data_IF_146119691434
#
_entry.id   IF_146119691434
#
_cell.length_a   1.000
_cell.length_b   1.000
_cell.length_c   1.000
_cell.angle_alpha   90.00
_cell.angle_beta   90.00
_cell.angle_gamma   90.00
#
_symmetry.space_group_name_H-M   'P 1'
#
loop_
_entity.id
_entity.type
_entity.pdbx_description
1 polymer ?
#
# COMPACT_ATOMS: atom_id res chain seq x y z
N UNK A 1 67.74 -3.79 -7.28
CA UNK A 1 67.16 -5.13 -7.22
C UNK A 1 65.38 -4.37 -7.38
N UNK A 2 65.18 -5.08 -8.53
CA UNK A 2 63.65 -4.53 -9.33
C UNK A 2 62.88 -5.90 -9.17
N UNK A 3 61.67 -5.71 -7.81
CA UNK A 3 60.45 -6.46 -8.09
C UNK A 3 59.62 -6.26 -9.18
N UNK A 4 59.41 -7.48 -10.07
CA UNK A 4 58.48 -7.48 -11.21
C UNK A 4 57.24 -7.61 -10.56
N UNK A 5 56.26 -6.95 -10.72
CA UNK A 5 54.74 -6.62 -10.63
C UNK A 5 53.82 -7.84 -10.77
N UNK A 6 53.30 -8.29 -10.11
CA UNK A 6 52.29 -9.15 -10.67
C UNK A 6 51.00 -8.95 -11.65
N UNK A 7 51.37 -10.05 -12.86
CA UNK A 7 50.25 -9.69 -13.98
C UNK A 7 49.39 -10.62 -13.63
N UNK A 8 48.00 -9.63 -12.81
CA UNK A 8 46.57 -9.51 -13.17
C UNK A 8 46.31 -9.88 -14.34
N UNK A 9 45.83 -11.39 -14.56
CA UNK A 9 45.05 -12.14 -15.65
C UNK A 9 43.58 -12.01 -15.28
N UNK A 10 43.33 -10.37 -16.23
CA UNK A 10 41.74 -10.00 -16.56
C UNK A 10 41.59 -11.06 -17.31
N UNK A 11 40.56 -11.88 -16.39
CA UNK A 11 39.33 -13.08 -17.13
C UNK A 11 38.79 -12.44 -18.02
N UNK A 12 38.84 -11.98 -19.44
CA UNK A 12 38.25 -11.20 -20.01
C UNK A 12 36.29 -11.58 -20.12
N UNK A 13 35.69 -10.53 -19.66
CA UNK A 13 33.93 -11.04 -19.28
C UNK A 13 34.13 -10.83 -20.91
N UNK A 14 33.55 -11.99 -20.93
CA UNK A 14 32.77 -12.34 -22.63
C UNK A 14 31.63 -12.21 -22.33
N UNK A 15 31.19 -10.91 -23.50
CA UNK A 15 29.47 -10.79 -22.90
C UNK A 15 28.53 -11.52 -24.07
N UNK A 16 29.19 -12.51 -24.69
CA UNK A 16 28.03 -13.49 -25.18
C UNK A 16 27.95 -14.51 -24.87
N UNK A 17 28.85 -15.19 -24.02
CA UNK A 17 28.76 -16.77 -22.99
C UNK A 17 27.07 -16.56 -21.96
N UNK A 18 26.91 -15.45 -21.77
CA UNK A 18 26.16 -14.99 -20.81
C UNK A 18 24.83 -14.30 -21.18
N UNK A 19 23.92 -14.79 -21.87
CA UNK A 19 22.62 -14.20 -22.35
C UNK A 19 21.77 -14.16 -21.76
N UNK A 20 20.53 -13.63 -21.86
CA UNK A 20 19.11 -13.35 -20.31
C UNK A 20 18.94 -14.76 -20.53
N UNK A 21 19.30 -16.06 -20.09
CA UNK A 21 18.39 -17.14 -19.88
C UNK A 21 17.93 -17.41 -19.24
N UNK A 22 17.55 -16.01 -18.21
CA UNK A 22 17.34 -15.38 -16.64
C UNK A 22 15.02 -14.68 -16.94
N UNK A 23 15.83 -13.90 -17.38
CA UNK A 23 14.98 -12.50 -17.82
C UNK A 23 13.46 -12.64 -18.22
N UNK A 24 13.64 -13.69 -18.79
CA UNK A 24 11.70 -14.31 -19.47
C UNK A 24 11.05 -15.53 -18.23
N UNK A 25 12.20 -16.25 -17.67
CA UNK A 25 11.35 -16.46 -16.63
C UNK A 25 10.74 -15.90 -15.60
N UNK A 26 11.60 -14.74 -15.11
CA UNK A 26 11.35 -13.68 -14.36
C UNK A 26 10.37 -12.83 -14.94
N UNK A 27 10.21 -12.38 -15.84
CA UNK A 27 9.05 -11.52 -16.13
C UNK A 27 7.63 -12.74 -16.54
N UNK A 28 8.10 -13.85 -16.75
CA UNK A 28 6.42 -14.45 -16.58
C UNK A 28 5.96 -14.97 -15.31
N UNK A 29 7.08 -14.63 -14.31
CA UNK A 29 6.65 -15.22 -13.16
C UNK A 29 6.01 -13.79 -12.36
N UNK A 30 6.92 -12.65 -12.99
CA UNK A 30 5.98 -11.30 -12.19
C UNK A 30 5.07 -10.94 -13.19
N UNK A 31 4.66 -11.14 -14.15
CA UNK A 31 3.20 -11.22 -14.86
C UNK A 31 2.23 -11.71 -14.13
N UNK A 32 2.75 -13.06 -14.20
CA UNK A 32 1.72 -14.32 -13.07
C UNK A 32 1.32 -13.60 -11.60
N UNK A 33 2.11 -12.94 -11.10
CA UNK A 33 1.97 -12.37 -9.74
C UNK A 33 1.26 -11.06 -9.97
N UNK A 34 1.39 -10.25 -10.73
CA UNK A 34 0.62 -9.32 -11.24
C UNK A 34 -0.84 -9.67 -11.42
N UNK A 35 -0.77 -10.40 -12.81
CA UNK A 35 -2.29 -11.13 -12.61
C UNK A 35 -3.52 -11.37 -11.39
N UNK A 36 -2.48 -12.10 -10.70
CA UNK A 36 -3.16 -12.16 -9.20
C UNK A 36 -3.42 -10.86 -8.58
N UNK A 37 -2.79 -9.93 -8.20
CA UNK A 37 -2.26 -8.70 -7.27
C UNK A 37 -4.15 -7.90 -8.25
N UNK A 38 -3.61 -7.87 -9.25
CA UNK A 38 -4.71 -7.15 -9.88
C UNK A 38 -6.42 -8.17 -9.36
N UNK A 39 -6.56 -9.01 -9.78
CA UNK A 39 -7.71 -10.19 -9.41
C UNK A 39 -7.91 -9.53 -7.74
N UNK A 40 -7.06 -9.74 -6.92
CA UNK A 40 -7.27 -9.44 -5.55
C UNK A 40 -7.75 -7.88 -5.29
N UNK A 41 -7.35 -7.24 -6.78
CA UNK A 41 -7.20 -5.53 -6.48
C UNK A 41 -9.07 -5.26 -6.55
N UNK A 42 -8.88 -6.13 -7.85
CA UNK A 42 -10.74 -6.17 -8.38
C UNK A 42 -11.68 -6.41 -7.15
N UNK A 43 -11.53 -7.88 -6.83
CA UNK A 43 -12.37 -8.07 -5.88
C UNK A 43 -12.62 -7.17 -4.37
N UNK A 44 -11.66 -6.74 -3.87
CA UNK A 44 -11.63 -5.93 -3.14
C UNK A 44 -12.59 -4.71 -3.28
N UNK A 45 -12.21 -3.99 -4.72
CA UNK A 45 -12.78 -3.13 -5.21
C UNK A 45 -14.51 -3.29 -4.87
N UNK A 46 -14.68 -4.72 -5.72
CA UNK A 46 -16.34 -4.60 -5.72
C UNK A 46 -16.62 -5.09 -3.91
N UNK A 47 -16.01 -5.43 -3.06
CA UNK A 47 -16.40 -5.88 -1.93
C UNK A 47 -16.83 -4.60 -1.17
N UNK A 48 -15.56 -3.57 -1.36
CA UNK A 48 -16.30 -1.93 -0.64
C UNK A 48 -17.38 -1.31 -1.39
N UNK A 49 -17.57 -1.93 -2.63
CA UNK A 49 -18.57 -1.49 -3.29
C UNK A 49 -19.66 -1.76 -3.14
N UNK A 50 -20.19 -3.23 -2.30
CA UNK A 50 -20.98 -3.87 -1.72
C UNK A 50 -21.32 -3.34 -0.64
N UNK A 51 -20.00 -3.64 0.28
CA UNK A 51 -20.16 -3.10 1.60
C UNK A 51 -21.04 -1.13 1.99
N UNK A 52 -20.72 -0.42 0.88
CA UNK A 52 -20.92 0.87 0.67
C UNK A 52 -22.25 1.22 0.33
N UNK A 53 -22.73 0.23 -0.51
CA UNK A 53 -24.00 0.16 -1.15
C UNK A 53 -25.00 -0.35 0.07
N UNK A 54 -24.88 -1.21 0.78
CA UNK A 54 -25.10 -1.75 2.17
C UNK A 54 -25.16 -0.86 3.29
N UNK A 55 -24.39 0.01 3.86
CA UNK A 55 -24.64 1.41 4.66
C UNK A 55 -24.97 2.65 4.06
N UNK A 56 -25.11 2.15 2.61
CA UNK A 56 -25.50 3.79 1.75
C UNK A 56 -23.84 4.63 1.93
N UNK A 57 -23.84 5.36 0.67
CA UNK A 57 -22.85 6.16 0.57
C UNK A 57 -23.44 7.80 1.26
N UNK A 58 -22.79 7.52 2.76
CA UNK A 58 -23.56 9.17 3.19
C UNK A 58 -22.31 10.00 2.96
N UNK A 59 -22.56 10.94 2.15
CA UNK A 59 -21.62 12.05 2.00
C UNK A 59 -22.39 13.15 2.72
N UNK A 60 -21.70 14.04 3.58
CA UNK A 60 -22.75 14.83 4.12
C UNK A 60 -22.14 16.13 3.53
N UNK A 61 -22.85 17.22 3.46
CA UNK A 61 -22.03 18.29 3.31
C UNK A 61 -21.50 19.17 4.90
N UNK A 62 -19.91 19.35 4.95
CA UNK A 62 -19.62 20.11 5.50
C UNK A 62 -19.31 21.73 5.28
N UNK A 63 -20.26 23.16 5.29
CA UNK A 63 -20.84 23.52 4.48
C UNK A 63 -21.04 23.59 3.06
N UNK A 64 -20.42 23.83 1.80
CA UNK A 64 -20.54 23.85 0.75
C UNK A 64 -19.86 22.83 0.20
N UNK A 65 -19.29 21.53 0.72
CA UNK A 65 -18.14 21.24 0.21
C UNK A 65 -18.95 19.50 0.58
N UNK A 66 -19.08 18.89 -0.21
CA UNK A 66 -19.46 17.39 0.30
C UNK A 66 -18.11 16.13 0.52
N UNK A 67 -18.17 15.88 1.81
CA UNK A 67 -17.14 15.36 2.39
C UNK A 67 -18.03 13.75 2.44
N UNK A 68 -17.01 12.76 2.37
CA UNK A 68 -17.65 11.51 2.65
C UNK A 68 -17.21 10.77 3.59
N UNK A 69 -18.42 10.46 4.51
CA UNK A 69 -18.02 9.95 5.85
C UNK A 69 -17.19 8.77 5.79
N UNK A 70 -16.22 8.94 6.75
CA UNK A 70 -15.35 7.82 6.94
C UNK A 70 -16.47 6.77 8.01
N UNK A 71 -16.77 5.33 7.59
CA UNK A 71 -17.61 4.95 8.61
C UNK A 71 -16.61 4.21 9.50
N UNK A 72 -17.75 4.54 10.54
CA UNK A 72 -17.75 4.76 12.47
C UNK A 72 -16.61 3.91 12.62
N UNK A 73 -15.37 3.86 12.88
CA UNK A 73 -14.46 3.01 13.39
C UNK A 73 -14.88 2.37 14.71
N UNK A 74 -15.97 1.43 14.71
CA UNK A 74 -16.31 0.68 15.66
C UNK A 74 -16.92 1.74 16.79
N UNK A 75 -18.58 1.32 16.58
CA UNK A 75 -19.33 1.74 17.99
C UNK A 75 -19.14 1.52 19.01
N UNK A 76 -18.31 1.34 19.70
CA UNK A 76 -17.41 0.45 20.86
C UNK A 76 -16.54 1.38 21.58
N UNK A 77 -16.04 2.16 21.52
CA UNK A 77 -15.38 3.13 22.43
C UNK A 77 -16.28 4.53 22.88
N UNK A 78 -16.93 3.96 24.04
CA UNK A 78 -17.94 4.75 24.59
C UNK A 78 -16.35 6.18 25.19
N UNK A 79 -17.10 7.35 25.07
CA UNK A 79 -16.29 8.90 25.45
C UNK A 79 -16.01 8.63 26.78
N UNK A 80 -16.91 7.99 27.45
CA UNK A 80 -16.11 7.63 28.85
C UNK A 80 -15.11 6.69 29.12
N UNK A 81 -14.95 5.81 28.45
CA UNK A 81 -13.35 5.18 28.45
C UNK A 81 -12.50 5.38 28.04
N UNK A 82 -12.35 6.81 27.37
CA UNK A 82 -11.23 7.63 26.90
C UNK A 82 -11.09 8.19 28.46
N UNK A 83 -9.57 8.40 28.25
CA UNK A 83 -8.59 9.25 29.75
C UNK A 83 -9.44 10.28 29.56
N UNK A 84 -9.31 11.15 30.67
CA UNK A 84 -10.60 12.41 30.96
C UNK A 84 -9.55 13.85 30.17
N UNK A 85 -8.38 13.39 29.69
CA UNK A 85 -7.73 14.32 29.17
C UNK A 85 -8.63 14.69 27.55
N UNK A 86 -8.47 12.96 27.18
CA UNK A 86 -8.83 12.80 25.76
C UNK A 86 -10.72 13.30 25.82
N UNK A 87 -11.46 12.99 26.82
CA UNK A 87 -12.68 14.00 26.79
C UNK A 87 -12.59 14.97 26.40
N UNK A 88 -11.98 15.61 27.43
CA UNK A 88 -11.22 17.22 27.40
C UNK A 88 -11.19 17.97 25.89
N UNK A 89 -10.28 17.30 25.08
CA UNK A 89 -10.12 17.74 23.99
C UNK A 89 -11.58 17.15 22.86
N UNK A 90 -11.79 16.34 22.90
CA UNK A 90 -12.91 16.24 22.30
C UNK A 90 -14.11 16.97 22.70
N UNK A 91 -14.48 17.19 23.94
CA UNK A 91 -15.63 18.31 24.38
C UNK A 91 -15.12 19.61 23.55
N UNK A 92 -13.67 19.93 23.60
CA UNK A 92 -13.28 21.33 22.99
C UNK A 92 -13.33 21.33 21.26
N UNK A 93 -12.89 19.99 20.72
CA UNK A 93 -13.55 20.41 19.12
C UNK A 93 -14.80 20.54 18.93
N UNK A 94 -15.60 19.86 19.61
CA UNK A 94 -17.45 20.05 19.28
C UNK A 94 -17.85 21.54 19.45
N UNK A 95 -17.33 22.04 20.43
CA UNK A 95 -17.69 23.86 21.07
C UNK A 95 -17.03 24.82 19.71
N UNK A 96 -15.87 24.24 19.17
CA UNK A 96 -15.55 25.20 17.85
C UNK A 96 -16.50 25.17 17.19
#
# INVERSE_FOLDING_TARGET
MRIPAPRRRYRSYDPAHDGPRGAGADRRTTSGALAVAERVLQRMSEQIAEEQAVVGSQATHVTDRAVRLVPDRAPGLEESALPPEYQRILAAVRQA
#
